data_IF_200238686701
#
_entry.id   IF_200238686701
#
_cell.length_a   1.000
_cell.length_b   1.000
_cell.length_c   1.000
_cell.angle_alpha   90.00
_cell.angle_beta   90.00
_cell.angle_gamma   90.00
#
_symmetry.space_group_name_H-M   'P 1'
#
loop_
_entity.id
_entity.type
_entity.pdbx_description
1 polymer ?
#
# COMPACT_ATOMS: atom_id res chain seq x y z
N UNK A 1 -58.40 -8.70 -20.23
CA UNK A 1 -57.98 -9.43 -21.50
C UNK A 1 -56.39 -8.68 -21.39
N UNK A 2 -55.78 -9.60 -21.84
CA UNK A 2 -54.46 -9.69 -21.92
C UNK A 2 -54.03 -9.77 -23.46
N UNK A 3 -52.43 -8.80 -23.29
CA UNK A 3 -51.52 -9.65 -23.82
C UNK A 3 -49.67 -9.32 -23.54
N UNK A 4 -48.44 -9.68 -23.49
CA UNK A 4 -48.47 -10.93 -24.10
C UNK A 4 -46.76 -11.45 -23.95
N UNK A 5 -46.39 -12.27 -23.23
CA UNK A 5 -45.16 -12.08 -23.12
C UNK A 5 -44.54 -13.34 -24.44
N UNK A 6 -43.22 -12.67 -24.86
CA UNK A 6 -43.00 -13.22 -25.89
C UNK A 6 -41.68 -14.25 -25.57
N UNK A 7 -42.08 -15.69 -25.35
CA UNK A 7 -40.44 -16.57 -25.08
C UNK A 7 -39.93 -17.02 -26.28
N UNK A 8 -38.89 -17.05 -26.18
CA UNK A 8 -37.63 -17.55 -27.10
C UNK A 8 -36.84 -18.87 -27.08
N UNK A 9 -37.33 -19.66 -27.74
CA UNK A 9 -36.98 -21.28 -27.57
C UNK A 9 -35.86 -21.34 -28.26
N UNK A 10 -34.56 -21.74 -27.78
CA UNK A 10 -33.35 -22.42 -28.24
C UNK A 10 -33.25 -23.26 -28.91
N UNK A 11 -33.05 -24.13 -29.96
CA UNK A 11 -33.03 -25.42 -30.45
C UNK A 11 -31.69 -25.81 -29.82
N UNK A 12 -31.25 -26.99 -29.23
CA UNK A 12 -30.60 -27.86 -29.18
C UNK A 12 -30.38 -28.68 -30.26
N UNK A 13 -28.94 -28.56 -31.10
CA UNK A 13 -28.54 -30.28 -31.96
C UNK A 13 -27.24 -30.35 -31.69
N UNK A 14 -27.19 -31.84 -31.27
CA UNK A 14 -25.75 -32.01 -31.15
C UNK A 14 -25.03 -32.82 -31.93
N UNK A 15 -23.80 -32.44 -32.34
CA UNK A 15 -22.79 -33.04 -33.42
C UNK A 15 -21.87 -34.03 -32.46
N UNK A 16 -21.65 -35.35 -33.14
CA UNK A 16 -20.52 -36.39 -32.56
C UNK A 16 -20.50 -36.96 -34.29
N UNK A 17 -18.98 -36.83 -34.44
CA UNK A 17 -18.56 -37.66 -35.35
C UNK A 17 -17.05 -37.73 -34.86
N UNK A 18 -15.57 -38.74 -34.91
CA UNK A 18 -15.19 -39.46 -35.53
C UNK A 18 -13.97 -39.11 -35.62
N UNK A 19 -12.78 -38.63 -34.82
CA UNK A 19 -11.30 -38.87 -35.36
C UNK A 19 -10.67 -40.43 -35.03
N UNK A 20 -10.36 -40.28 -36.38
CA UNK A 20 -9.76 -42.13 -36.73
C UNK A 20 -8.53 -42.00 -36.50
N UNK A 21 -8.16 -42.99 -35.66
CA UNK A 21 -6.51 -43.07 -35.86
C UNK A 21 -5.64 -43.89 -37.27
N UNK A 22 -4.80 -43.00 -37.90
CA UNK A 22 -3.67 -43.39 -38.73
C UNK A 22 -2.59 -43.51 -38.36
N UNK A 23 -2.15 -44.66 -38.15
CA UNK A 23 -0.47 -44.77 -37.79
C UNK A 23 0.20 -45.32 -39.42
N UNK A 24 1.02 -44.07 -39.78
CA UNK A 24 2.07 -43.97 -41.06
C UNK A 24 3.48 -44.20 -40.62
N UNK A 25 3.79 -45.51 -40.48
CA UNK A 25 5.10 -45.73 -40.53
C UNK A 25 6.01 -44.88 -42.00
N UNK A 26 6.92 -43.80 -41.84
CA UNK A 26 7.58 -43.80 -42.97
C UNK A 26 8.93 -44.29 -42.86
N UNK A 27 9.59 -45.68 -43.35
CA UNK A 27 11.28 -45.67 -43.40
C UNK A 27 12.26 -44.97 -44.66
N UNK A 28 13.11 -44.33 -44.12
CA UNK A 28 13.65 -43.76 -44.87
C UNK A 28 15.59 -44.09 -44.64
N UNK A 29 16.55 -44.73 -45.78
CA UNK A 29 17.84 -45.34 -45.42
C UNK A 29 18.75 -44.70 -44.70
N UNK A 30 19.61 -45.32 -44.32
CA UNK A 30 20.94 -44.59 -43.86
C UNK A 30 21.86 -43.98 -44.96
N UNK A 31 23.06 -43.43 -45.07
CA UNK A 31 24.68 -43.06 -45.23
C UNK A 31 24.89 -41.48 -45.32
N UNK A 32 25.93 -41.79 -44.67
CA UNK A 32 26.96 -41.46 -44.67
C UNK A 32 27.22 -40.28 -45.25
N UNK A 33 27.85 -39.17 -44.40
CA UNK A 33 29.22 -38.59 -44.96
C UNK A 33 30.01 -38.04 -43.33
N UNK A 34 31.43 -37.86 -43.72
CA UNK A 34 31.91 -38.00 -42.19
C UNK A 34 32.82 -36.52 -42.59
N UNK A 35 33.32 -36.51 -41.51
CA UNK A 35 34.49 -35.69 -40.47
C UNK A 35 33.89 -34.30 -40.85
N UNK A 36 34.07 -33.47 -39.74
CA UNK A 36 34.44 -31.72 -39.12
C UNK A 36 34.30 -32.21 -37.94
N UNK A 37 35.63 -32.63 -36.79
CA UNK A 37 35.82 -32.46 -35.32
C UNK A 37 36.15 -30.64 -35.63
N UNK A 38 35.38 -29.92 -35.33
CA UNK A 38 35.69 -28.56 -34.43
C UNK A 38 35.02 -28.91 -33.19
N UNK A 39 36.40 -28.22 -32.24
CA UNK A 39 35.64 -28.34 -30.75
C UNK A 39 35.47 -26.46 -31.01
N UNK A 40 33.65 -26.16 -30.77
CA UNK A 40 33.32 -25.10 -30.43
C UNK A 40 32.79 -25.03 -28.79
N UNK A 41 33.77 -24.59 -27.89
CA UNK A 41 33.56 -24.83 -26.70
C UNK A 41 32.71 -23.71 -26.73
N UNK A 42 31.13 -23.32 -26.12
CA UNK A 42 30.50 -22.27 -25.73
C UNK A 42 31.47 -21.61 -24.78
N UNK A 43 32.23 -20.11 -25.42
CA UNK A 43 32.47 -19.48 -24.26
C UNK A 43 31.37 -19.09 -23.34
N UNK A 44 31.19 -19.39 -21.96
CA UNK A 44 30.56 -18.87 -21.30
C UNK A 44 30.91 -17.87 -20.59
N UNK A 45 30.17 -16.45 -21.36
CA UNK A 45 30.26 -14.79 -20.79
C UNK A 45 29.79 -14.90 -19.45
N UNK A 46 30.82 -14.67 -18.44
CA UNK A 46 30.07 -14.48 -17.21
C UNK A 46 29.24 -13.05 -17.40
N UNK A 47 28.00 -13.34 -17.20
CA UNK A 47 27.24 -11.81 -16.89
C UNK A 47 27.47 -11.46 -15.19
N UNK A 48 27.72 -10.21 -15.45
CA UNK A 48 28.37 -9.57 -14.11
C UNK A 48 26.89 -9.37 -13.33
N UNK A 49 27.05 -9.58 -12.23
CA UNK A 49 25.86 -9.71 -11.15
C UNK A 49 25.24 -7.97 -11.40
N UNK A 50 23.84 -8.09 -12.34
CA UNK A 50 22.39 -7.59 -11.83
C UNK A 50 21.83 -8.23 -10.98
N UNK A 51 21.49 -7.08 -9.54
CA UNK A 51 20.62 -7.30 -8.94
C UNK A 51 19.40 -8.03 -9.12
N UNK A 52 19.08 -9.08 -8.32
CA UNK A 52 17.54 -10.06 -9.20
C UNK A 52 16.39 -9.22 -8.40
N UNK A 53 16.07 -8.24 -9.54
CA UNK A 53 14.81 -7.86 -10.19
C UNK A 53 13.82 -9.00 -10.32
N UNK A 54 13.21 -9.82 -8.75
CA UNK A 54 12.18 -10.47 -9.85
C UNK A 54 11.20 -10.16 -10.63
N UNK A 55 11.58 -10.98 -11.70
CA UNK A 55 11.03 -10.81 -13.10
C UNK A 55 9.59 -10.40 -12.45
N UNK A 56 8.90 -9.87 -12.40
CA UNK A 56 7.29 -9.61 -12.37
C UNK A 56 7.00 -9.58 -13.68
N UNK A 57 5.66 -10.51 -13.59
CA UNK A 57 5.05 -10.70 -15.40
C UNK A 57 4.46 -9.39 -15.44
N UNK A 58 5.20 -9.01 -16.84
CA UNK A 58 4.71 -7.34 -17.54
C UNK A 58 3.62 -7.41 -17.71
N UNK A 59 2.88 -6.34 -16.99
CA UNK A 59 1.19 -5.92 -16.92
C UNK A 59 1.07 -5.46 -18.13
N UNK A 60 0.20 -6.02 -18.65
CA UNK A 60 -0.12 -5.70 -20.48
C UNK A 60 -0.79 -4.82 -20.48
N UNK A 61 -1.76 -3.91 -19.93
CA UNK A 61 -1.75 -2.43 -19.83
C UNK A 61 -1.00 -1.22 -19.99
N UNK A 62 0.54 -1.48 -19.09
CA UNK A 62 1.65 -0.85 -19.32
C UNK A 62 2.14 -0.62 -20.82
N UNK A 63 2.26 -1.20 -21.47
CA UNK A 63 2.86 -1.51 -22.89
C UNK A 63 1.81 -0.73 -23.95
N UNK A 64 0.41 -0.04 -23.30
CA UNK A 64 -0.36 1.03 -24.29
C UNK A 64 0.09 2.51 -24.82
N UNK A 65 0.49 2.98 -25.94
CA UNK A 65 0.79 3.93 -26.24
C UNK A 65 0.35 5.28 -25.85
N UNK A 66 -1.08 4.99 -25.41
CA UNK A 66 -2.28 5.82 -24.88
C UNK A 66 -1.57 5.99 -23.46
N UNK A 67 -0.95 6.13 -22.87
CA UNK A 67 -1.20 5.98 -21.75
C UNK A 67 -2.00 5.10 -20.49
N UNK A 68 -1.74 4.83 -19.30
CA UNK A 68 -3.05 4.04 -18.04
C UNK A 68 -4.33 5.03 -17.96
N UNK A 69 -5.28 3.84 -18.11
CA UNK A 69 -6.65 4.54 -17.04
C UNK A 69 -6.62 4.05 -16.46
N UNK A 70 -7.89 4.66 -14.79
CA UNK A 70 -8.19 4.22 -13.60
C UNK A 70 -8.61 2.63 -13.70
N UNK A 71 -9.74 2.73 -15.25
CA UNK A 71 -10.04 1.34 -15.43
C UNK A 71 -9.44 0.10 -15.47
N UNK A 72 -7.82 0.62 -15.93
CA UNK A 72 -7.28 -0.41 -16.16
C UNK A 72 -6.97 -0.96 -14.59
N UNK A 73 -6.48 -0.54 -13.90
CA UNK A 73 -6.37 -0.91 -12.64
C UNK A 73 -7.35 -1.30 -12.25
N UNK A 74 -9.07 -1.21 -12.38
CA UNK A 74 -10.17 -1.63 -11.36
C UNK A 74 -10.28 -2.98 -11.86
N UNK A 75 -9.95 -3.37 -13.38
CA UNK A 75 -10.07 -4.94 -13.79
C UNK A 75 -9.33 -5.92 -13.46
N UNK A 76 -8.57 -4.85 -12.24
CA UNK A 76 -7.49 -6.20 -11.55
C UNK A 76 -7.76 -6.24 -10.28
N UNK A 77 -9.00 -5.79 -10.32
CA UNK A 77 -9.81 -6.05 -8.63
C UNK A 77 -10.27 -7.85 -8.14
N UNK A 78 -10.29 -8.66 -9.10
CA UNK A 78 -10.10 -9.99 -8.69
C UNK A 78 -9.11 -10.81 -8.26
N UNK A 79 -8.25 -10.27 -8.87
CA UNK A 79 -6.58 -10.58 -8.73
C UNK A 79 -5.83 -9.76 -7.67
N UNK A 80 -6.20 -8.18 -7.27
CA UNK A 80 -5.98 -7.87 -6.40
C UNK A 80 -6.34 -8.39 -4.53
N UNK A 81 -7.43 -8.77 -4.96
CA UNK A 81 -8.77 -9.06 -3.75
C UNK A 81 -9.41 -10.22 -3.84
N UNK A 82 -8.55 -11.14 -3.06
CA UNK A 82 -8.77 -12.71 -3.59
C UNK A 82 -9.79 -13.19 -2.28
N UNK A 83 -9.97 -12.85 -1.42
CA UNK A 83 -11.07 -13.18 -0.03
C UNK A 83 -11.79 -12.35 0.23
N UNK A 84 -12.60 -11.76 -1.06
CA UNK A 84 -14.10 -11.47 -1.09
C UNK A 84 -13.91 -10.18 -1.31
N UNK A 85 -14.23 -9.02 0.45
CA UNK A 85 -14.45 -7.70 0.07
C UNK A 85 -13.03 -6.87 0.35
N UNK A 86 -12.60 -6.14 -0.14
CA UNK A 86 -11.81 -5.03 0.19
C UNK A 86 -11.73 -3.95 1.47
N UNK A 87 -12.75 -4.07 1.95
CA UNK A 87 -13.19 -3.59 3.49
C UNK A 87 -11.04 -3.32 4.23
N UNK A 88 -10.85 -2.53 4.77
CA UNK A 88 -9.61 -2.06 5.08
C UNK A 88 -7.85 -2.57 4.36
N UNK A 89 -8.81 -2.79 2.98
CA UNK A 89 -7.79 -3.52 1.70
C UNK A 89 -6.85 -2.71 0.85
N UNK A 90 -7.15 -1.32 1.17
CA UNK A 90 -6.07 0.01 0.45
C UNK A 90 -5.00 -0.16 -0.59
N UNK A 91 -4.52 -1.17 0.65
CA UNK A 91 -2.88 -1.35 0.96
C UNK A 91 -2.78 -2.74 -0.36
N UNK A 92 -3.18 -3.09 -0.62
CA UNK A 92 -3.17 -3.99 -1.70
C UNK A 92 -3.26 -3.29 -2.93
N UNK A 93 -4.20 -2.29 -3.35
CA UNK A 93 -3.99 -1.88 -4.34
C UNK A 93 -2.67 -0.98 -4.77
N UNK A 94 -2.01 -0.58 -3.52
CA UNK A 94 -1.03 0.30 -3.46
C UNK A 94 0.10 -0.25 -3.68
N UNK A 95 -0.11 -1.38 -3.07
CA UNK A 95 1.08 -2.79 -3.76
C UNK A 95 1.17 -2.78 -4.83
N UNK A 96 -0.16 -2.96 -5.77
CA UNK A 96 -0.30 -3.69 -6.65
C UNK A 96 0.21 -2.64 -7.64
N UNK A 97 0.18 -1.13 -7.47
CA UNK A 97 0.66 -0.10 -8.44
C UNK A 97 2.26 0.05 -7.96
N UNK A 98 2.62 0.34 -6.89
CA UNK A 98 3.85 -0.12 -6.56
C UNK A 98 4.80 -0.70 -7.25
N UNK A 99 4.91 -2.60 -6.82
CA UNK A 99 5.54 -3.68 -7.17
C UNK A 99 5.83 -3.90 -8.81
N UNK A 100 4.93 -2.83 -9.85
CA UNK A 100 4.93 -2.59 -11.25
C UNK A 100 5.27 -0.80 -11.35
N UNK A 101 5.43 -0.22 -10.83
CA UNK A 101 6.07 1.24 -10.56
C UNK A 101 7.40 1.64 -11.60
N UNK A 102 8.44 0.31 -12.07
CA UNK A 102 9.52 0.58 -12.75
C UNK A 102 9.12 0.05 -14.24
N UNK A 103 7.54 -0.13 -14.66
CA UNK A 103 7.01 -0.05 -15.63
C UNK A 103 5.91 0.65 -16.20
N UNK A 104 5.63 1.26 -14.92
CA UNK A 104 4.75 3.06 -15.28
C UNK A 104 5.77 4.27 -15.54
N UNK A 105 5.09 4.91 -15.84
CA UNK A 105 5.55 6.55 -16.17
C UNK A 105 5.32 7.31 -15.07
N UNK A 106 6.14 7.84 -14.28
CA UNK A 106 5.46 8.69 -13.45
C UNK A 106 4.48 9.12 -13.71
N UNK A 107 3.68 9.33 -14.47
CA UNK A 107 2.05 10.29 -14.96
C UNK A 107 1.32 9.31 -14.59
N UNK A 108 1.52 7.43 -15.54
CA UNK A 108 0.84 6.83 -15.23
C UNK A 108 0.80 6.40 -13.39
N UNK A 109 1.82 5.83 -12.79
CA UNK A 109 2.18 5.83 -11.76
C UNK A 109 0.76 6.64 -10.74
N UNK A 110 0.72 8.19 -10.85
CA UNK A 110 0.32 9.13 -9.86
C UNK A 110 -1.17 9.03 -10.24
N UNK A 111 -1.58 8.87 -11.94
CA UNK A 111 -2.77 8.68 -12.07
C UNK A 111 -3.69 6.86 -11.84
N UNK A 112 -2.94 5.86 -11.45
CA UNK A 112 -3.51 5.06 -10.90
C UNK A 112 -3.59 5.14 -9.64
N UNK A 113 -2.93 5.97 -8.85
CA UNK A 113 -3.02 6.23 -6.89
C UNK A 113 -4.33 7.14 -7.43
N UNK A 114 -4.76 7.80 -7.89
CA UNK A 114 -6.07 8.52 -8.42
C UNK A 114 -7.48 7.71 -8.17
N UNK A 115 -7.43 6.42 -8.03
CA UNK A 115 -8.12 5.25 -8.42
C UNK A 115 -9.04 4.38 -7.61
N UNK A 116 -8.41 4.81 -6.14
CA UNK A 116 -9.15 4.09 -5.12
C UNK A 116 -9.35 5.02 -3.66
N UNK A 117 -9.92 4.97 -3.15
CA UNK A 117 -10.80 5.24 -1.44
C UNK A 117 -9.76 4.68 -0.62
N UNK A 118 -8.77 5.29 -0.07
CA UNK A 118 -7.84 4.43 1.31
C UNK A 118 -8.57 4.51 1.98
N UNK A 119 -9.52 4.81 2.41
CA UNK A 119 -10.70 4.15 3.80
C UNK A 119 -11.29 3.32 3.84
N UNK A 120 -12.13 3.01 2.45
CA UNK A 120 -13.23 1.78 1.59
C UNK A 120 -12.44 0.43 1.08
N UNK A 121 -10.97 1.00 0.35
CA UNK A 121 -10.99 0.44 -0.88
C UNK A 121 -11.36 0.35 -1.92
N UNK A 122 -12.28 1.19 -1.93
CA UNK A 122 -13.39 1.16 -3.26
C UNK A 122 -12.71 1.83 -4.25
N UNK A 123 -12.65 1.04 -5.76
CA UNK A 123 -12.72 2.07 -6.55
C UNK A 123 -13.57 3.20 -6.69
N UNK A 124 -12.84 4.39 -7.25
CA UNK A 124 -13.59 5.71 -7.69
C UNK A 124 -12.54 5.86 -9.44
N UNK A 125 -13.70 7.04 -9.71
CA UNK A 125 -13.73 7.75 -10.86
C UNK A 125 -13.15 8.94 -10.33
N UNK A 126 -11.59 9.67 -10.61
CA UNK A 126 -11.11 10.24 -10.16
C UNK A 126 -11.75 11.81 -11.03
N UNK A 127 -12.70 12.74 -10.52
CA UNK A 127 -13.10 13.62 -10.57
C UNK A 127 -12.64 15.32 -9.58
N UNK A 128 -12.53 16.62 -9.94
CA UNK A 128 -12.53 17.73 -8.86
C UNK A 128 -13.42 17.76 -7.53
N UNK A 129 -14.75 17.02 -7.84
CA UNK A 129 -16.16 16.66 -6.62
C UNK A 129 -15.47 15.82 -6.06
N UNK A 130 -14.99 14.70 -6.29
CA UNK A 130 -14.19 13.78 -5.39
C UNK A 130 -12.83 13.93 -5.04
N UNK A 131 -12.15 15.24 -5.18
CA UNK A 131 -11.10 15.34 -4.68
C UNK A 131 -11.07 15.89 -3.54
N UNK A 132 -11.17 15.56 -2.18
CA UNK A 132 -10.92 16.16 -1.01
C UNK A 132 -9.41 17.15 -0.52
N UNK A 133 -9.67 17.95 -0.09
CA UNK A 133 -8.04 18.59 0.35
C UNK A 133 -8.24 18.38 2.13
N UNK A 134 -7.15 17.68 2.51
CA UNK A 134 -7.11 16.94 3.44
C UNK A 134 -5.69 17.85 4.31
N UNK A 135 -5.71 17.83 5.75
CA UNK A 135 -4.31 18.02 6.58
C UNK A 135 -3.95 17.01 7.84
N UNK A 136 -2.95 16.34 6.98
CA UNK A 136 -2.87 15.25 7.99
C UNK A 136 -1.83 14.99 8.90
N UNK A 137 -1.47 14.34 9.87
CA UNK A 137 -0.26 13.96 10.51
C UNK A 137 1.01 13.65 9.66
N UNK A 138 2.18 14.14 9.78
CA UNK A 138 3.34 13.53 9.16
C UNK A 138 4.25 12.68 10.23
N UNK A 139 4.50 11.41 9.54
CA UNK A 139 5.63 10.65 10.45
C UNK A 139 7.03 11.51 10.81
N UNK A 140 7.12 11.77 11.98
CA UNK A 140 8.41 12.39 12.14
C UNK A 140 9.61 11.83 11.69
N UNK A 141 10.94 12.53 11.10
CA UNK A 141 12.03 12.34 10.79
C UNK A 141 12.74 10.56 11.71
N UNK A 142 13.31 9.87 10.98
CA UNK A 142 13.98 9.00 11.88
C UNK A 142 14.81 9.64 12.58
N UNK A 143 14.81 9.18 14.18
CA UNK A 143 15.85 9.71 15.00
C UNK A 143 14.81 11.15 15.92
N UNK A 144 14.28 11.66 15.46
CA UNK A 144 13.37 12.62 15.92
C UNK A 144 12.12 12.00 16.63
N UNK A 145 11.52 11.32 17.56
CA UNK A 145 10.99 10.36 17.45
C UNK A 145 9.73 11.15 18.43
N UNK A 146 9.37 12.45 18.62
CA UNK A 146 8.51 13.18 19.55
C UNK A 146 7.39 13.45 18.56
N UNK A 147 6.14 12.75 19.26
CA UNK A 147 4.83 13.24 18.19
C UNK A 147 4.85 15.03 18.34
N UNK A 148 4.88 15.28 16.63
CA UNK A 148 5.34 16.63 16.42
C UNK A 148 3.32 16.82 16.01
N UNK A 149 2.66 17.72 16.35
CA UNK A 149 1.69 17.98 15.84
C UNK A 149 1.83 19.12 14.16
N UNK A 150 3.05 18.56 13.58
CA UNK A 150 2.86 18.83 12.03
C UNK A 150 2.05 18.67 11.13
N UNK A 151 1.36 19.01 10.08
CA UNK A 151 0.66 18.59 9.34
C UNK A 151 0.88 19.46 8.20
N UNK A 152 0.84 18.28 7.00
CA UNK A 152 0.73 18.61 5.86
C UNK A 152 -0.27 18.51 4.76
N UNK A 153 -0.74 19.42 4.22
CA UNK A 153 -1.93 19.58 3.33
C UNK A 153 -1.73 18.84 1.98
N UNK A 154 -2.41 18.35 1.61
CA UNK A 154 -2.74 17.70 0.32
C UNK A 154 -3.70 16.92 0.16
N UNK A 155 -3.85 16.13 -1.34
CA UNK A 155 -5.39 15.58 -1.87
C UNK A 155 -5.49 14.21 -1.82
N UNK A 156 -6.48 13.67 -1.39
CA UNK A 156 -6.58 11.97 -1.96
C UNK A 156 -8.23 12.33 -2.64
N UNK A 157 -8.70 11.06 -3.26
CA UNK A 157 -10.17 10.83 -3.69
C UNK A 157 -10.97 9.90 -2.82
N UNK A 158 -11.41 10.22 -2.22
CA UNK A 158 -12.51 9.33 -1.56
C UNK A 158 -14.07 8.96 -2.65
N UNK A 159 -14.72 8.10 -1.94
CA UNK A 159 -15.84 7.41 -2.88
C UNK A 159 -17.06 8.24 -2.01
N UNK A 160 -17.20 8.76 -0.34
CA UNK A 160 -18.42 8.90 -0.02
C UNK A 160 -17.50 10.15 0.73
N UNK A 161 -18.65 10.92 1.21
CA UNK A 161 -18.15 11.88 2.42
C UNK A 161 -17.38 11.41 3.52
N UNK A 162 -18.43 10.81 4.45
CA UNK A 162 -18.15 9.93 5.64
C UNK A 162 -16.19 9.20 5.59
N UNK A 163 -16.09 8.88 4.96
CA UNK A 163 -14.44 8.78 4.49
C UNK A 163 -13.02 10.07 4.80
N UNK A 164 -13.63 11.22 4.69
CA UNK A 164 -13.24 12.21 5.10
C UNK A 164 -12.92 12.25 6.54
N UNK A 165 -14.10 12.03 7.11
CA UNK A 165 -14.02 11.62 8.74
C UNK A 165 -13.36 11.13 8.87
N UNK A 166 -13.36 9.56 8.53
CA UNK A 166 -12.45 8.63 8.56
C UNK A 166 -10.79 8.28 8.72
N UNK A 167 -10.62 9.54 7.82
CA UNK A 167 -8.68 9.82 7.65
C UNK A 167 -8.66 10.09 9.02
N UNK A 168 -8.84 11.07 9.75
CA UNK A 168 -8.37 12.64 10.18
C UNK A 168 -7.71 11.67 11.87
N UNK A 169 -8.02 11.01 11.78
CA UNK A 169 -7.03 10.39 13.28
C UNK A 169 -6.46 9.36 13.31
N UNK A 170 -6.60 8.04 12.36
CA UNK A 170 -5.46 6.95 12.11
C UNK A 170 -4.18 7.32 10.82
N UNK A 171 -4.47 8.12 9.98
CA UNK A 171 -4.03 8.38 8.51
C UNK A 171 -2.52 9.35 9.00
N UNK A 172 -1.54 8.51 8.58
CA UNK A 172 -0.83 10.20 9.01
C UNK A 172 -0.06 9.77 7.39
N UNK A 173 0.87 10.74 6.88
CA UNK A 173 1.27 11.00 5.80
C UNK A 173 3.09 10.48 6.12
N UNK A 174 3.55 10.01 4.86
CA UNK A 174 5.18 9.55 5.08
C UNK A 174 5.43 10.03 3.80
N UNK A 175 6.71 9.44 3.68
CA UNK A 175 7.23 9.06 2.27
C UNK A 175 7.72 8.01 1.72
N UNK A 176 7.77 7.94 0.83
CA UNK A 176 8.19 6.55 0.13
C UNK A 176 9.17 7.48 -1.48
N UNK A 177 10.43 6.73 -2.22
CA UNK A 177 10.98 6.93 -3.08
C UNK A 177 10.44 5.38 -4.04
N UNK A 178 10.07 6.12 -5.10
CA UNK A 178 10.16 5.32 -5.76
C UNK A 178 10.44 5.35 -7.44
N UNK A 179 11.36 4.37 -7.96
CA UNK A 179 11.55 4.32 -9.10
C UNK A 179 10.54 3.72 -10.39
N UNK A 180 10.21 4.91 -11.12
CA UNK A 180 9.04 4.34 -12.44
C UNK A 180 10.23 4.22 -14.19
N UNK A 181 9.92 3.86 -14.69
CA UNK A 181 10.02 4.31 -15.92
C UNK A 181 10.98 5.30 -16.55
N UNK A 182 10.67 6.75 -15.91
CA UNK A 182 10.66 7.64 -16.30
C UNK A 182 11.84 8.26 -15.17
N UNK A 183 11.71 7.97 -14.56
CA UNK A 183 12.63 8.53 -13.19
C UNK A 183 13.99 8.08 -13.43
N UNK A 184 14.70 7.76 -13.65
CA UNK A 184 15.63 7.16 -13.59
C UNK A 184 16.40 6.28 -12.28
N UNK A 185 17.82 5.69 -12.16
CA UNK A 185 18.02 4.99 -11.24
C UNK A 185 18.03 5.23 -9.74
N UNK A 186 17.70 6.87 -9.35
CA UNK A 186 17.60 7.37 -7.70
C UNK A 186 16.06 7.84 -7.74
N UNK A 187 15.47 7.14 -8.69
CA UNK A 187 13.75 7.34 -8.06
C UNK A 187 12.89 8.52 -7.86
N UNK A 188 11.96 8.84 -7.66
CA UNK A 188 11.32 10.06 -7.05
C UNK A 188 10.62 9.27 -6.24
N UNK A 189 10.61 10.67 -5.01
CA UNK A 189 9.84 10.47 -3.62
C UNK A 189 8.64 11.42 -3.89
N UNK A 190 8.16 9.93 -2.95
CA UNK A 190 6.37 10.59 -3.23
C UNK A 190 5.92 10.57 -1.85
N UNK A 191 4.59 11.32 -1.64
CA UNK A 191 3.98 10.83 -0.81
C UNK A 191 3.15 9.93 -0.19
N UNK A 192 2.62 9.67 1.12
CA UNK A 192 2.16 8.41 1.18
C UNK A 192 0.92 8.45 2.35
N UNK A 193 -0.17 8.16 2.41
CA UNK A 193 -1.19 8.08 3.60
C UNK A 193 -0.95 6.50 3.93
N UNK A 194 -0.48 6.62 5.33
CA UNK A 194 0.26 5.15 5.78
C UNK A 194 -0.60 4.72 7.08
N UNK A 195 -0.49 3.59 7.76
CA UNK A 195 -1.29 3.26 8.96
C UNK A 195 0.01 2.43 9.44
N UNK A 196 0.39 1.91 10.67
CA UNK A 196 1.13 1.18 11.41
C UNK A 196 0.29 -0.17 11.27
N UNK A 197 1.20 -1.14 11.83
CA UNK A 197 0.69 -2.81 11.42
C UNK A 197 0.10 -3.22 11.78
N UNK A 198 -1.44 -3.66 11.56
CA UNK A 198 -2.66 -4.49 12.56
C UNK A 198 -2.04 -6.26 12.66
N UNK A 199 -1.02 -6.34 11.80
CA UNK A 199 -0.35 -7.86 13.09
C UNK A 199 0.50 -7.98 13.91
N UNK A 200 0.88 -6.30 14.17
CA UNK A 200 1.69 -6.33 15.30
C UNK A 200 0.56 -7.07 17.04
N UNK A 201 -0.88 -6.68 16.29
CA UNK A 201 -1.61 -6.83 17.10
C UNK A 201 -2.85 -7.59 16.59
N UNK A 202 -2.45 -9.24 16.05
CA UNK A 202 -3.29 -9.77 15.09
C UNK A 202 -4.79 -10.38 15.55
N UNK A 203 -4.37 -10.48 17.13
CA UNK A 203 -5.57 -11.18 18.45
C UNK A 203 -6.96 -9.99 18.01
N UNK A 204 -6.60 -8.87 17.58
CA UNK A 204 -7.53 -7.78 17.99
C UNK A 204 -8.53 -7.67 16.43
N UNK A 205 -8.00 -8.79 15.84
CA UNK A 205 -8.65 -9.27 14.74
C UNK A 205 -10.12 -9.61 15.18
N UNK A 206 -9.77 -10.61 15.84
CA UNK A 206 -10.97 -11.68 16.07
C UNK A 206 -11.47 -11.06 17.21
N UNK A 207 -11.61 -10.06 17.81
CA UNK A 207 -12.17 -8.87 18.87
C UNK A 207 -13.99 -8.96 18.43
N UNK A 208 -14.77 -9.38 19.53
CA UNK A 208 -16.21 -9.30 18.81
C UNK A 208 -16.61 -7.61 18.75
N UNK A 209 -17.19 -7.19 17.75
CA UNK A 209 -17.68 -5.84 18.12
C UNK A 209 -19.55 -6.03 17.44
N UNK A 210 -20.36 -4.91 17.80
CA UNK A 210 -21.34 -5.00 17.29
C UNK A 210 -21.44 -4.34 15.61
N UNK A 211 -21.73 -4.83 14.58
CA UNK A 211 -22.17 -4.26 13.57
C UNK A 211 -23.59 -3.71 13.57
N UNK A 212 -24.04 -2.69 12.93
CA UNK A 212 -25.12 -1.38 13.24
C UNK A 212 -25.94 -1.55 11.89
N UNK A 213 -25.68 -2.39 10.55
CA UNK A 213 -25.98 -2.85 8.85
C UNK A 213 -26.27 -3.64 9.12
N UNK A 214 -26.70 -4.91 9.99
CA UNK A 214 -27.27 -6.46 9.93
C UNK A 214 -28.49 -5.96 10.98
N UNK A 215 -29.02 -5.17 10.63
CA UNK A 215 -30.42 -4.71 11.53
C UNK A 215 -31.38 -6.60 11.21
N UNK A 216 -31.02 -7.26 10.21
CA UNK A 216 -31.88 -8.32 9.65
C UNK A 216 -31.47 -9.91 10.18
N UNK A 217 -30.44 -9.80 10.95
CA UNK A 217 -29.91 -10.82 11.33
C UNK A 217 -30.30 -10.78 13.30
N UNK A 218 -30.50 -11.94 13.74
CA UNK A 218 -30.75 -12.02 15.48
C UNK A 218 -29.31 -11.81 15.95
N UNK A 219 -27.78 -11.95 15.41
CA UNK A 219 -27.12 -11.85 15.59
C UNK A 219 -26.29 -10.62 15.26
N UNK A 220 -25.99 -9.69 15.88
CA UNK A 220 -25.08 -8.56 15.32
C UNK A 220 -23.34 -8.87 15.88
N UNK A 221 -23.29 -9.57 16.26
CA UNK A 221 -21.90 -9.72 16.73
C UNK A 221 -21.06 -10.28 15.65
N UNK A 222 -20.03 -9.81 14.76
CA UNK A 222 -18.91 -9.73 13.95
C UNK A 222 -17.37 -9.77 14.14
N UNK A 223 -16.82 -9.96 13.85
CA UNK A 223 -15.12 -10.12 13.84
C UNK A 223 -14.43 -9.26 13.04
N UNK A 224 -13.37 -7.96 12.97
CA UNK A 224 -12.73 -7.81 11.41
C UNK A 224 -11.98 -8.77 10.91
N UNK A 225 -11.74 -9.75 11.12
CA UNK A 225 -11.55 -11.27 10.55
C UNK A 225 -12.43 -11.55 9.70
N UNK A 226 -13.62 -11.52 9.81
CA UNK A 226 -15.31 -11.65 8.77
C UNK A 226 -15.13 -10.66 8.22
N UNK A 227 -14.83 -9.42 8.31
CA UNK A 227 -15.48 -8.00 8.12
C UNK A 227 -14.82 -7.42 7.36
N UNK A 228 -13.25 -7.65 7.36
CA UNK A 228 -11.99 -7.13 6.71
C UNK A 228 -11.03 -8.94 6.27
N UNK A 229 -11.52 -9.30 5.22
CA UNK A 229 -11.23 -10.76 5.15
C UNK A 229 -9.81 -10.73 4.21
N UNK A 230 -9.25 -9.68 3.85
CA UNK A 230 -7.66 -9.28 3.46
C UNK A 230 -7.31 -8.71 4.40
N UNK A 231 -7.42 -8.19 5.35
CA UNK A 231 -6.81 -7.88 6.35
C UNK A 231 -5.79 -8.93 7.50
N UNK A 232 -4.31 -9.84 6.46
CA UNK A 232 -4.38 -11.51 7.00
C UNK A 232 -2.88 -10.69 7.10
N UNK A 233 -2.37 -11.76 8.14
CA UNK A 233 -1.01 -11.35 8.99
C UNK A 233 -0.05 -12.88 8.17
N UNK A 234 1.15 -12.84 8.29
CA UNK A 234 2.38 -13.33 7.81
C UNK A 234 3.41 -13.62 8.86
N UNK A 235 4.21 -14.31 9.75
CA UNK A 235 5.30 -14.11 9.93
C UNK A 235 6.26 -13.20 8.94
N UNK A 236 6.95 -12.39 9.84
CA UNK A 236 7.50 -11.41 8.82
C UNK A 236 9.11 -12.16 8.57
N UNK A 237 9.44 -12.18 7.04
CA UNK A 237 10.11 -12.54 6.83
C UNK A 237 11.85 -11.72 7.12
N UNK A 238 12.29 -12.39 7.87
CA UNK A 238 14.02 -12.04 8.31
C UNK A 238 14.39 -12.03 7.29
N UNK A 239 15.63 -10.61 6.71
CA UNK A 239 16.37 -11.01 5.47
C UNK A 239 17.23 -11.99 5.93
N UNK A 240 17.36 -13.28 4.93
CA UNK A 240 18.16 -14.34 5.20
C UNK A 240 19.60 -13.58 5.39
N UNK A 241 20.66 -13.72 6.49
CA UNK A 241 21.54 -13.61 6.56
C UNK A 241 22.75 -13.55 5.42
N UNK A 242 23.00 -12.90 4.32
CA UNK A 242 23.60 -13.62 3.71
C UNK A 242 24.55 -14.37 3.66
N UNK A 243 25.03 -15.35 3.33
CA UNK A 243 25.61 -16.32 3.86
C UNK A 243 27.23 -15.32 3.33
N UNK A 244 28.14 -15.54 3.97
CA UNK A 244 28.85 -15.11 3.59
C UNK A 244 29.95 -16.17 2.98
N UNK A 245 30.28 -16.46 1.76
CA UNK A 245 31.16 -17.11 0.79
C UNK A 245 32.14 -17.96 1.96
N UNK A 246 31.84 -19.06 2.40
CA UNK A 246 33.31 -19.55 3.24
C UNK A 246 34.16 -19.86 1.76
N UNK A 247 35.16 -18.13 1.55
CA UNK A 247 36.23 -18.47 0.91
C UNK A 247 37.37 -17.68 1.75
N UNK A 248 37.49 -17.92 3.17
CA UNK A 248 38.36 -17.84 3.50
C UNK A 248 39.11 -18.99 4.47
N UNK A 249 38.95 -20.08 4.31
CA UNK A 249 39.75 -21.03 4.76
C UNK A 249 40.66 -21.39 4.32
N UNK A 250 41.95 -20.93 4.17
CA UNK A 250 43.90 -21.69 4.07
C UNK A 250 44.33 -20.45 4.22
N UNK A 251 44.35 -19.90 5.03
CA UNK A 251 45.79 -18.88 5.55
C UNK A 251 46.45 -18.92 6.99
N UNK A 252 47.23 -19.87 6.60
CA UNK A 252 48.48 -20.38 8.13
C UNK A 252 48.52 -19.03 9.42
N UNK A 253 48.07 -19.22 10.46
CA UNK A 253 48.26 -18.88 11.76
C UNK A 253 49.52 -18.29 11.89
N UNK A 254 49.61 -16.98 12.46
CA UNK A 254 50.97 -16.89 13.59
C UNK A 254 50.08 -15.72 13.95
N UNK A 255 50.17 -16.07 15.44
CA UNK A 255 50.57 -15.28 16.43
C UNK A 255 49.31 -14.09 17.29
N UNK A 256 48.71 -15.14 18.17
CA UNK A 256 48.37 -14.25 19.69
C UNK A 256 47.83 -12.82 19.76
N UNK A 257 46.63 -13.39 20.50
CA UNK A 257 45.87 -11.92 21.09
C UNK A 257 44.51 -11.61 21.45
N UNK A 258 44.60 -12.31 23.22
CA UNK A 258 43.28 -12.21 23.73
C UNK A 258 42.38 -11.22 23.76
N UNK A 259 41.36 -11.32 23.42
CA UNK A 259 40.20 -10.28 23.70
C UNK A 259 38.94 -10.65 22.86
N UNK A 260 38.11 -11.14 24.18
CA UNK A 260 36.72 -11.91 23.88
C UNK A 260 35.81 -10.67 23.58
N UNK A 261 35.49 -9.86 22.43
CA UNK A 261 34.40 -9.16 22.05
C UNK A 261 32.95 -9.80 22.02
N UNK A 262 31.86 -9.47 22.43
CA UNK A 262 30.35 -9.94 22.38
C UNK A 262 29.97 -9.00 21.21
N UNK A 263 29.76 -9.57 20.29
CA UNK A 263 28.95 -9.49 18.91
C UNK A 263 27.99 -8.54 19.00
N UNK A 264 28.38 -6.99 19.42
CA UNK A 264 26.85 -6.01 19.73
C UNK A 264 26.67 -5.77 17.67
N UNK A 265 25.56 -6.73 17.66
CA UNK A 265 24.94 -6.78 16.35
C UNK A 265 24.04 -4.86 16.39
N UNK A 266 24.33 -4.30 15.71
CA UNK A 266 24.01 -2.94 15.13
C UNK A 266 23.38 -2.98 14.36
N UNK A 267 21.82 -3.56 14.17
CA UNK A 267 21.06 -3.93 13.14
C UNK A 267 20.46 -2.53 12.86
N UNK A 268 21.01 -1.35 11.87
CA UNK A 268 20.52 -0.28 11.41
C UNK A 268 20.00 -0.43 10.38
N UNK A 269 18.86 -1.18 10.62
CA UNK A 269 17.45 -1.25 9.86
C UNK A 269 16.14 -0.94 10.62
N UNK A 270 15.08 -0.41 10.68
CA UNK A 270 13.95 -0.19 11.33
C UNK A 270 13.61 0.35 12.24
N UNK A 271 13.60 1.84 12.65
CA UNK A 271 13.33 2.30 13.63
C UNK A 271 11.16 2.60 13.60
N UNK A 272 10.92 1.80 13.06
CA UNK A 272 9.35 1.66 13.51
C UNK A 272 8.73 0.80 13.39
N UNK A 273 9.24 -0.55 13.97
CA UNK A 273 8.44 -1.60 14.72
C UNK A 273 7.98 -1.86 15.69
N UNK A 274 6.23 -1.34 15.63
CA UNK A 274 5.60 -2.51 16.59
C UNK A 274 6.35 -3.43 16.76
N UNK A 275 6.73 -4.26 17.92
CA UNK A 275 7.28 -5.30 18.26
C UNK A 275 7.04 -6.67 17.63
N UNK A 276 6.20 -7.40 16.96
CA UNK A 276 5.68 -7.83 16.17
C UNK A 276 6.44 -8.96 15.56
N UNK A 277 6.08 -9.96 15.56
CA UNK A 277 6.84 -10.92 14.22
C UNK A 277 6.32 -11.05 13.13
N UNK A 278 4.98 -10.27 13.15
CA UNK A 278 4.46 -10.47 11.77
C UNK A 278 3.96 -8.96 10.86
N UNK A 279 4.18 -9.15 9.63
CA UNK A 279 3.38 -8.58 9.05
C UNK A 279 2.21 -8.74 8.22
N UNK A 280 1.50 -7.60 7.87
CA UNK A 280 0.25 -7.63 7.17
C UNK A 280 0.79 -7.89 4.96
N UNK A 281 -0.25 -8.92 5.04
CA UNK A 281 0.37 -9.70 3.86
C UNK A 281 0.10 -8.71 2.31
N UNK A 282 1.22 -8.19 1.92
CA UNK A 282 0.94 -7.98 0.83
C UNK A 282 0.73 -6.46 0.44
N UNK A 283 1.65 -5.93 2.38
CA UNK A 283 1.77 -4.44 2.57
C UNK A 283 3.13 -4.00 1.57
N UNK A 284 3.12 -2.81 1.01
CA UNK A 284 4.32 -2.14 0.63
C UNK A 284 4.23 -1.37 2.03
N UNK A 285 5.84 -0.99 2.22
CA UNK A 285 5.98 -0.45 3.36
C UNK A 285 7.00 1.23 2.95
N UNK A 286 6.34 2.14 3.52
CA UNK A 286 7.02 3.86 3.25
C UNK A 286 8.49 3.79 3.84
N UNK A 287 9.20 4.95 3.56
CA UNK A 287 10.70 5.23 4.55
C UNK A 287 10.54 4.67 5.68
N UNK A 288 10.04 5.41 6.62
CA UNK A 288 9.92 4.60 8.20
C UNK A 288 9.42 3.31 8.53
N UNK A 289 8.89 2.63 7.24
CA UNK A 289 8.38 1.07 7.88
C UNK A 289 7.00 1.38 8.36
N UNK A 290 5.96 1.91 7.53
CA UNK A 290 5.04 2.12 7.76
C UNK A 290 4.12 1.81 6.79
N UNK A 291 2.87 0.79 6.66
CA UNK A 291 2.18 0.21 5.35
C UNK A 291 1.26 1.66 4.87
N UNK A 292 1.34 1.40 3.80
CA UNK A 292 1.12 2.30 2.51
C UNK A 292 -0.08 1.79 2.40
N UNK A 293 -1.08 2.89 1.97
CA UNK A 293 -2.64 2.59 1.60
C UNK A 293 -3.28 3.50 0.93
N UNK A 294 -2.52 4.50 0.16
CA UNK A 294 -2.68 5.32 -0.49
C UNK A 294 -1.64 6.56 -1.12
N UNK A 295 -1.64 7.37 -2.14
CA UNK A 295 -0.90 8.43 -2.48
C UNK A 295 -1.28 9.02 -2.11
N UNK A 296 -0.92 10.33 -1.14
CA UNK A 296 -1.19 11.78 -0.79
C UNK A 296 -0.73 12.58 -1.46
N UNK A 297 -1.67 13.40 -2.49
CA UNK A 297 -0.86 14.23 -3.96
C UNK A 297 -0.78 15.65 -3.02
N UNK A 298 0.33 16.13 -3.79
CA UNK A 298 0.70 17.62 -4.24
C UNK A 298 0.96 18.21 -2.38
N UNK A 299 1.65 17.18 -1.62
CA UNK A 299 1.86 17.54 -0.38
C UNK A 299 2.34 18.81 -0.13
N UNK A 300 2.14 20.07 0.68
CA UNK A 300 2.60 21.24 1.12
C UNK A 300 2.32 20.99 2.85
N UNK A 301 3.82 21.80 3.35
CA UNK A 301 3.92 21.47 4.85
C UNK A 301 3.57 22.30 5.05
N UNK A 302 2.35 22.63 6.11
CA UNK A 302 1.40 23.41 7.20
C UNK A 302 2.19 24.31 8.17
N UNK A 303 3.34 25.04 7.96
CA UNK A 303 3.77 25.81 9.01
C UNK A 303 3.32 26.21 10.25
N UNK A 304 3.41 25.51 11.22
CA UNK A 304 3.00 26.20 12.22
C UNK A 304 3.67 28.29 12.47
N UNK A 305 2.96 28.68 11.97
CA UNK A 305 3.07 30.30 11.60
C UNK A 305 3.52 30.79 10.66
N UNK A 306 3.69 29.91 9.52
CA UNK A 306 3.94 30.72 8.18
C UNK A 306 3.23 30.95 7.26
N UNK A 307 3.98 32.00 6.26
CA UNK A 307 2.78 32.72 5.17
C UNK A 307 2.56 31.67 3.73
N UNK A 308 2.97 30.77 4.00
CA UNK A 308 2.43 29.84 2.62
C UNK A 308 0.60 29.98 2.30
N UNK A 309 0.77 30.07 1.13
CA UNK A 309 -0.43 30.58 0.63
C UNK A 309 -1.93 29.38 1.05
N UNK A 310 -1.58 28.31 1.32
CA UNK A 310 -2.11 27.54 2.15
C UNK A 310 -2.36 27.89 3.44
N UNK A 311 -1.53 27.90 4.07
CA UNK A 311 -1.70 28.61 5.26
C UNK A 311 -2.29 29.89 5.64
N UNK A 312 -2.26 30.53 4.68
CA UNK A 312 -2.69 32.28 4.36
C UNK A 312 -4.76 31.62 4.09
N UNK A 313 -4.24 30.86 3.44
CA UNK A 313 -6.01 30.17 2.63
C UNK A 313 -6.62 29.40 4.04
N UNK A 314 -6.01 29.06 4.76
CA UNK A 314 -6.41 28.19 5.95
C UNK A 314 -7.27 29.13 6.84
N UNK A 315 -5.63 30.15 7.54
CA UNK A 315 -6.15 31.35 8.13
C UNK A 315 -7.46 31.89 7.77
N UNK A 316 -7.61 32.67 6.25
CA UNK A 316 -9.00 33.62 5.76
C UNK A 316 -9.94 32.36 6.06
N UNK A 317 -10.05 31.26 5.76
CA UNK A 317 -10.76 30.34 5.92
C UNK A 317 -11.89 29.98 7.14
N UNK A 318 -11.39 30.69 8.18
CA UNK A 318 -11.30 30.48 9.40
C UNK A 318 -13.17 31.35 9.91
N UNK A 319 -13.23 32.35 8.61
CA UNK A 319 -13.35 33.27 8.59
C UNK A 319 -14.74 32.85 7.79
N UNK A 320 -15.10 32.72 6.69
CA UNK A 320 -16.16 31.78 5.93
C UNK A 320 -16.55 30.58 6.43
N UNK A 321 -18.07 30.57 6.19
CA UNK A 321 -18.90 29.18 6.43
C UNK A 321 -19.14 28.67 5.21
N UNK A 322 -18.06 27.48 5.28
CA UNK A 322 -17.60 26.29 4.26
C UNK A 322 -18.81 25.24 4.80
N UNK A 323 -19.04 24.81 3.57
CA UNK A 323 -20.51 23.61 2.88
C UNK A 323 -20.02 22.70 2.59
N UNK A 324 -20.34 21.49 3.09
CA UNK A 324 -20.46 20.44 2.28
C UNK A 324 -20.76 20.66 1.13
N UNK A 325 -19.84 19.52 0.14
CA UNK A 325 -20.23 19.74 -1.27
C UNK A 325 -19.59 20.95 -1.79
N UNK A 326 -19.28 22.05 -1.57
CA UNK A 326 -18.64 23.34 -1.94
C UNK A 326 -17.54 23.03 -2.69
N UNK A 327 -16.85 23.38 -3.83
CA UNK A 327 -15.57 23.44 -4.80
C UNK A 327 -14.94 24.61 -4.15
N UNK A 328 -13.60 24.35 -3.68
CA UNK A 328 -12.63 25.30 -3.21
C UNK A 328 -11.80 25.23 -4.49
N UNK A 329 -10.76 26.23 -4.68
CA UNK A 329 -9.62 26.46 -5.70
C UNK A 329 -8.30 26.51 -4.75
N UNK A 330 -7.35 25.42 -5.27
CA UNK A 330 -6.34 25.67 -3.91
C UNK A 330 -6.06 27.12 -5.31
N UNK A 331 -5.10 28.33 -3.94
CA UNK A 331 -4.76 29.47 -4.40
C UNK A 331 -3.58 29.80 -5.56
N UNK A 332 -2.46 28.98 -5.49
CA UNK A 332 -1.41 28.89 -5.91
C UNK A 332 -1.37 27.76 -7.69
N UNK A 333 -1.91 26.73 -7.02
CA UNK A 333 -2.01 25.58 -7.99
C UNK A 333 -3.37 25.48 -9.21
N UNK A 334 -4.46 26.40 -8.18
CA UNK A 334 -5.80 26.56 -9.25
C UNK A 334 -6.65 25.40 -9.07
N UNK A 335 -5.83 23.96 -8.47
CA UNK A 335 -6.36 22.32 -8.16
C UNK A 335 -7.51 22.86 -7.21
N UNK A 336 -9.11 22.65 -8.22
CA UNK A 336 -10.42 22.23 -7.56
C UNK A 336 -10.36 21.03 -6.41
N UNK A 337 -11.01 20.95 -5.44
CA UNK A 337 -10.82 20.17 -4.31
C UNK A 337 -12.47 20.81 -3.43
N UNK A 338 -12.84 19.78 -2.60
CA UNK A 338 -13.82 19.96 -1.05
C UNK A 338 -12.71 19.76 -0.01
N UNK A 339 -12.94 20.99 0.51
CA UNK A 339 -11.97 21.10 1.81
C UNK A 339 -12.33 19.89 3.13
N UNK A 340 -11.49 19.77 4.10
CA UNK A 340 -12.68 18.79 4.74
C UNK A 340 -13.25 19.18 5.94
N UNK A 341 -12.86 21.08 6.13
CA UNK A 341 -13.20 21.64 7.13
C UNK A 341 -14.63 21.69 7.36
N UNK A 342 -15.76 21.80 6.04
CA UNK A 342 -16.40 21.83 5.80
C UNK A 342 -17.48 20.56 5.90
N UNK A 343 -16.80 19.59 6.58
CA UNK A 343 -17.53 18.37 7.10
C UNK A 343 -16.90 17.89 8.50
N UNK A 344 -16.46 19.51 9.29
CA UNK A 344 -16.37 19.32 10.38
C UNK A 344 -17.39 19.50 11.77
N UNK A 345 -18.84 19.75 11.68
CA UNK A 345 -19.91 19.43 12.37
C UNK A 345 -20.13 18.01 11.44
N UNK A 346 -20.61 17.32 10.55
CA UNK A 346 -20.63 16.19 10.66
C UNK A 346 -19.83 15.29 10.77
N UNK A 347 -18.24 15.44 10.86
CA UNK A 347 -17.35 14.41 11.52
C UNK A 347 -17.68 14.18 13.26
N UNK A 348 -18.04 15.56 13.86
CA UNK A 348 -18.31 15.46 15.34
C UNK A 348 -19.30 14.86 15.75
N UNK A 349 -20.55 14.72 14.61
CA UNK A 349 -21.83 14.14 14.94
C UNK A 349 -21.53 12.72 14.33
N UNK A 350 -20.15 12.21 13.59
CA UNK A 350 -20.01 10.46 12.96
C UNK A 350 -19.31 10.39 14.57
N UNK A 351 -18.30 11.02 15.09
CA UNK A 351 -17.84 10.29 16.91
C UNK A 351 -19.06 10.37 17.41
N UNK A 352 -19.40 11.47 17.27
CA UNK A 352 -20.62 11.26 18.81
C UNK A 352 -21.88 9.93 18.95
N UNK A 353 -21.99 9.61 17.74
CA UNK A 353 -22.70 8.02 17.29
C UNK A 353 -21.73 7.19 16.96
N UNK A 354 -20.20 7.02 17.47
CA UNK A 354 -19.10 6.20 17.84
C UNK A 354 -19.43 5.25 16.27
N UNK A 355 -19.31 6.54 15.38
CA UNK A 355 -18.99 6.05 13.83
C UNK A 355 -19.41 4.64 13.55
N UNK A 356 -20.95 4.26 13.77
CA UNK A 356 -21.33 3.38 13.82
C UNK A 356 -22.35 3.23 12.70
N UNK A 357 -21.40 3.39 10.88
CA UNK A 357 -21.89 3.24 10.19
C UNK A 357 -21.14 3.25 8.67
N UNK A 358 -20.77 1.63 8.35
CA UNK A 358 -20.34 1.15 6.84
C UNK A 358 -18.59 0.90 6.84
N UNK A 359 -17.85 0.84 6.19
CA UNK A 359 -16.93 0.16 6.07
C UNK A 359 -15.71 1.55 6.47
N UNK A 360 -16.15 2.38 6.65
CA UNK A 360 -15.59 3.47 8.01
C UNK A 360 -15.26 2.86 9.01
N UNK A 361 -16.02 2.54 9.80
CA UNK A 361 -15.94 1.70 10.55
C UNK A 361 -15.33 0.62 10.79
N UNK A 362 -15.14 -0.57 9.89
CA UNK A 362 -14.21 -1.33 9.93
C UNK A 362 -12.74 -1.00 9.78
N UNK A 363 -12.51 0.64 8.68
CA UNK A 363 -11.69 0.58 8.09
C UNK A 363 -11.00 1.45 9.55
N UNK A 364 -11.72 1.57 10.75
CA UNK A 364 -11.31 2.69 11.82
C UNK A 364 -10.90 1.88 12.91
N UNK A 365 -11.23 1.04 13.00
CA UNK A 365 -11.49 -0.44 13.90
C UNK A 365 -10.08 -1.32 13.66
N UNK A 366 -9.56 -1.31 12.56
CA UNK A 366 -8.46 -1.80 11.61
C UNK A 366 -7.25 -0.71 11.91
N UNK A 367 -7.32 0.49 11.57
CA UNK A 367 -6.46 1.22 12.03
C UNK A 367 -6.08 1.66 13.64
N UNK A 368 -7.14 1.51 14.02
CA UNK A 368 -6.71 1.71 15.53
C UNK A 368 -6.19 0.85 16.12
N UNK A 369 -6.16 -0.46 16.02
CA UNK A 369 -5.27 -1.92 16.67
C UNK A 369 -3.86 -1.19 16.77
N UNK A 370 -2.79 -0.49 15.70
CA UNK A 370 -1.56 -0.16 15.90
C UNK A 370 -1.56 1.63 15.40
N UNK A 371 -2.18 2.19 16.00
CA UNK A 371 -2.28 3.63 16.32
C UNK A 371 -0.88 3.89 16.27
N UNK A 372 -0.16 4.67 15.15
CA UNK A 372 1.25 5.42 15.14
C UNK A 372 1.11 6.39 15.85
N UNK A 373 0.45 6.87 16.60
CA UNK A 373 0.80 8.36 17.45
C UNK A 373 1.05 7.31 19.13
N UNK A 374 0.57 6.26 19.31
CA UNK A 374 0.39 5.34 20.53
C UNK A 374 1.96 4.93 20.32
N UNK A 375 2.97 4.75 19.28
CA UNK A 375 4.20 3.96 19.03
C UNK A 375 5.44 5.21 19.12
N UNK A 376 4.90 6.20 19.31
CA UNK A 376 6.01 7.78 19.02
C UNK A 376 6.54 7.70 20.40
N UNK A 377 7.06 7.93 21.17
CA UNK A 377 7.58 8.46 22.34
C UNK A 377 6.78 9.90 22.64
N UNK A 378 6.10 10.10 22.88
CA UNK A 378 5.47 11.07 23.97
C UNK A 378 6.23 11.72 24.71
N UNK A 379 6.12 12.99 24.42
CA UNK A 379 6.55 13.99 26.03
C UNK A 379 5.10 13.52 27.22
N UNK A 380 5.27 12.68 28.02
CA UNK A 380 4.46 12.59 29.34
C UNK A 380 4.09 11.07 29.39
N UNK A 381 4.68 10.35 29.06
CA UNK A 381 4.14 8.80 29.13
C UNK A 381 5.48 7.94 29.82
N UNK A 382 5.49 7.93 30.87
CA UNK A 382 5.99 7.06 31.65
C UNK A 382 5.33 5.77 31.43
N UNK A 383 5.81 5.16 30.85
CA UNK A 383 5.39 3.54 30.70
C UNK A 383 5.22 2.72 29.60
N UNK A 384 6.26 2.24 29.38
CA UNK A 384 7.07 0.77 28.54
C UNK A 384 7.80 0.80 26.95
N UNK A 385 8.48 1.57 27.09
CA UNK A 385 9.57 0.73 26.16
C UNK A 385 10.93 1.39 26.73
N UNK A 386 11.50 0.27 27.65
CA UNK A 386 13.35 0.74 28.11
C UNK A 386 14.04 0.41 27.40
N UNK A 387 13.51 -0.38 25.66
CA UNK A 387 14.97 -1.15 25.33
C UNK A 387 15.46 -0.33 23.59
N UNK A 388 15.16 0.94 23.98
CA UNK A 388 15.15 2.01 22.75
C UNK A 388 16.21 2.90 23.08
N UNK A 389 16.46 3.09 24.86
CA UNK A 389 17.54 4.10 25.06
C UNK A 389 18.92 3.32 25.54
N UNK A 390 19.14 2.61 25.72
CA UNK A 390 20.33 2.05 26.51
C UNK A 390 21.48 1.53 25.21
N UNK A 391 22.26 2.74 24.42
CA UNK A 391 23.80 2.02 24.09
C UNK A 391 24.84 3.92 23.22
N UNK A 392 23.86 4.86 23.25
CA UNK A 392 24.39 5.90 23.12
C UNK A 392 25.53 6.60 23.84
N UNK A 393 25.45 6.54 25.11
CA UNK A 393 26.49 7.10 26.14
C UNK A 393 27.47 5.98 26.81
N UNK A 394 28.25 5.28 26.45
CA UNK A 394 29.37 5.02 27.28
C UNK A 394 30.72 4.77 26.35
N UNK A 395 31.12 5.94 25.64
CA UNK A 395 32.73 5.93 24.95
C UNK A 395 33.72 6.52 25.98
#
# INVERSE_FOLDING_TARGET
ATPSIGAVFLFFRPVAALCSMAVGRILLPPALFASSLLHCLPAVRAEEGGQGLVHRPRWAPARRSGGLRVEDLHREYRNIFQHGNRNAASHLWSSFVLDRADQLSTADLVKLFTGFCAVSGSPVRPVDYNRYGLRLRRVPPRGNATVSDERVFGYMHYCCWPCVCDTQDFIWVDTKTVVTRDSGPGGRQFHFAVLGNPCDHEEKLDDFFEQPFERYYSDRRTTLRREAPEVRCEPRRRPEKRAESRAELERPLEGGGDEGVPASETCGACCGRGAGDKSLIGATLSDNGYIIIAMFFDAEPIPSGGDSAIAIYSRKLQEQHLQPGQVSKHPETGTLFQDERAFGGMCTQRANAGYNSGMGEIFRKVAAISDIAKHLPGEGGAGGSKDCQAEALSL
#
